data_IF_029387946948
#
_entry.id   IF_029387946948
#
_cell.length_a   1.000
_cell.length_b   1.000
_cell.length_c   1.000
_cell.angle_alpha   90.00
_cell.angle_beta   90.00
_cell.angle_gamma   90.00
#
_symmetry.space_group_name_H-M   'P 1'
#
loop_
_entity.id
_entity.type
_entity.pdbx_description
1 polymer ?
#
# COMPACT_ATOMS: atom_id res chain seq x y z
N UNK A 1 13.83 13.90 34.98
CA UNK A 1 15.08 15.09 35.32
C UNK A 1 16.23 14.64 35.44
N UNK A 2 17.35 15.27 34.45
CA UNK A 2 18.74 15.66 34.88
C UNK A 2 18.75 16.61 33.49
N UNK A 3 17.74 17.12 32.98
CA UNK A 3 18.52 18.16 31.95
C UNK A 3 19.12 19.65 32.75
N UNK A 4 19.26 19.60 33.92
CA UNK A 4 19.43 21.16 35.04
C UNK A 4 20.95 21.11 34.55
N UNK A 5 21.84 19.52 34.84
CA UNK A 5 23.39 19.27 34.81
C UNK A 5 23.71 20.11 33.55
N UNK A 6 24.01 19.34 32.73
CA UNK A 6 24.59 19.24 31.36
C UNK A 6 24.52 21.44 31.33
N UNK A 7 23.69 21.71 31.21
CA UNK A 7 23.64 23.59 30.95
C UNK A 7 24.27 24.00 31.83
N UNK A 8 24.99 23.59 32.89
CA UNK A 8 26.13 24.39 33.68
C UNK A 8 26.84 24.13 33.71
N UNK A 9 27.35 22.58 33.48
CA UNK A 9 28.90 22.49 33.25
C UNK A 9 29.51 22.85 31.97
N UNK A 10 28.33 23.39 31.20
CA UNK A 10 28.52 24.25 29.76
C UNK A 10 28.57 25.57 29.97
N UNK A 11 27.89 26.23 30.74
CA UNK A 11 28.55 27.33 31.12
C UNK A 11 29.65 27.73 31.38
N UNK A 12 30.14 26.63 32.63
CA UNK A 12 31.78 26.81 33.12
C UNK A 12 32.77 26.74 32.24
N UNK A 13 32.65 25.73 31.20
CA UNK A 13 33.81 25.61 29.98
C UNK A 13 33.63 26.70 28.89
N UNK A 14 32.65 27.29 28.77
CA UNK A 14 32.63 28.52 28.00
C UNK A 14 33.09 29.77 28.82
N UNK A 15 32.85 29.85 30.37
CA UNK A 15 33.61 30.86 30.76
C UNK A 15 35.20 30.52 30.80
N UNK A 16 35.71 29.42 31.55
CA UNK A 16 37.09 28.93 31.05
C UNK A 16 37.72 29.74 29.69
N UNK A 17 37.22 29.22 28.75
CA UNK A 17 37.46 29.50 27.40
C UNK A 17 37.82 30.74 27.40
N UNK A 18 36.62 31.37 27.62
CA UNK A 18 36.94 33.40 27.39
C UNK A 18 38.01 34.08 28.07
N UNK A 19 37.69 33.60 29.52
CA UNK A 19 38.57 34.33 30.38
C UNK A 19 40.09 33.66 29.98
N UNK A 20 40.16 32.33 29.73
CA UNK A 20 41.70 32.19 28.82
C UNK A 20 41.87 32.82 27.83
N UNK A 21 41.40 32.71 26.74
CA UNK A 21 41.15 33.26 25.53
C UNK A 21 41.74 34.48 25.79
N UNK A 22 41.22 35.48 26.20
CA UNK A 22 41.31 36.64 27.07
C UNK A 22 42.45 36.92 27.54
N UNK A 23 43.19 36.15 28.03
CA UNK A 23 44.11 36.60 29.00
C UNK A 23 45.44 36.41 28.03
N UNK A 24 45.47 34.94 26.84
CA UNK A 24 46.56 34.84 25.94
C UNK A 24 46.19 36.07 24.76
N UNK A 25 45.46 36.61 24.50
CA UNK A 25 45.25 38.21 23.74
C UNK A 25 45.74 38.59 24.33
N UNK A 26 45.64 39.05 25.43
CA UNK A 26 46.30 40.43 26.19
C UNK A 26 47.97 39.86 26.38
N UNK A 27 48.34 39.34 26.69
CA UNK A 27 49.86 39.06 26.46
C UNK A 27 50.42 39.14 25.06
N UNK A 28 50.07 38.73 24.14
CA UNK A 28 50.58 38.31 22.58
C UNK A 28 50.16 39.80 22.04
N UNK A 29 49.18 40.51 21.86
CA UNK A 29 48.49 41.56 20.58
C UNK A 29 48.39 43.01 21.84
N UNK A 30 49.05 43.13 22.99
CA UNK A 30 48.49 44.37 24.03
C UNK A 30 46.89 45.23 24.80
N UNK A 31 46.97 45.92 24.94
CA UNK A 31 45.75 46.28 25.82
C UNK A 31 44.56 46.78 24.98
N UNK A 32 45.24 47.04 23.28
CA UNK A 32 44.27 48.04 22.48
C UNK A 32 43.11 46.66 22.19
N UNK A 33 44.19 45.74 21.59
CA UNK A 33 43.22 44.61 20.86
C UNK A 33 42.17 43.43 22.26
N UNK A 34 42.62 43.32 23.11
CA UNK A 34 41.80 43.05 24.13
C UNK A 34 40.34 43.80 24.31
N UNK A 35 40.70 44.87 23.92
CA UNK A 35 39.30 45.82 24.34
C UNK A 35 38.37 45.87 22.82
N UNK A 36 38.89 45.84 21.66
CA UNK A 36 38.68 45.38 21.15
C UNK A 36 37.79 44.19 20.15
N UNK A 37 38.38 43.07 20.87
CA UNK A 37 37.95 41.48 21.16
C UNK A 37 37.02 41.42 22.17
N UNK A 38 37.15 42.54 23.58
CA UNK A 38 35.81 42.33 24.64
C UNK A 38 34.41 43.11 23.76
N UNK A 39 34.62 43.98 22.75
CA UNK A 39 33.69 44.69 22.19
C UNK A 39 32.88 44.24 21.44
N UNK A 40 34.03 43.32 20.86
CA UNK A 40 33.23 42.28 19.16
C UNK A 40 32.78 40.88 19.59
N UNK A 41 33.10 40.56 20.90
CA UNK A 41 32.51 39.13 21.22
C UNK A 41 31.06 39.31 21.72
N UNK A 42 30.41 39.88 22.12
CA UNK A 42 29.12 40.21 22.20
C UNK A 42 28.65 40.43 20.69
N UNK A 43 29.05 41.16 20.17
CA UNK A 43 28.58 41.35 18.91
C UNK A 43 28.70 39.74 17.85
N UNK A 44 29.50 39.21 17.90
CA UNK A 44 29.58 37.49 17.45
C UNK A 44 28.91 36.63 18.00
N UNK A 45 28.82 36.47 19.00
CA UNK A 45 27.49 35.74 20.44
C UNK A 45 26.26 36.05 19.82
N UNK A 46 26.02 37.46 19.66
CA UNK A 46 24.46 37.33 18.77
C UNK A 46 24.47 37.05 17.67
N UNK A 47 25.34 37.50 16.84
CA UNK A 47 24.93 36.84 15.24
C UNK A 47 24.99 34.96 15.37
N UNK A 48 25.44 34.54 16.25
CA UNK A 48 25.46 33.33 16.43
C UNK A 48 24.00 32.87 17.06
N UNK A 49 23.71 33.33 18.00
CA UNK A 49 22.27 33.12 19.10
C UNK A 49 21.09 33.49 17.43
N UNK A 50 21.48 34.26 16.73
CA UNK A 50 19.82 34.65 15.44
C UNK A 50 20.44 34.00 14.89
N UNK A 51 21.72 33.50 14.20
CA UNK A 51 21.65 32.58 12.86
C UNK A 51 21.36 31.18 13.66
N UNK A 52 21.46 30.90 14.67
CA UNK A 52 20.76 29.16 15.23
C UNK A 52 19.00 29.56 15.29
N UNK A 53 18.86 30.71 16.12
CA UNK A 53 17.48 30.89 16.41
C UNK A 53 16.66 30.55 14.41
N UNK A 54 17.08 31.37 13.11
CA UNK A 54 16.67 31.46 12.27
C UNK A 54 16.70 30.29 11.83
N UNK A 55 17.72 29.52 11.93
CA UNK A 55 17.94 27.59 11.76
C UNK A 55 17.20 26.83 12.06
N UNK A 56 16.53 27.48 13.27
CA UNK A 56 15.45 26.49 13.88
C UNK A 56 14.28 27.13 13.78
N UNK A 57 13.83 28.00 13.05
CA UNK A 57 12.40 28.59 13.14
C UNK A 57 12.36 27.79 11.59
N UNK A 58 13.70 28.03 10.84
CA UNK A 58 13.44 27.54 9.31
C UNK A 58 13.02 25.55 9.50
N UNK A 59 14.05 24.94 10.57
CA UNK A 59 13.97 23.72 11.07
C UNK A 59 12.10 23.34 10.75
N UNK A 60 11.90 23.98 12.10
CA UNK A 60 10.59 24.22 12.57
C UNK A 60 9.66 24.34 11.33
N UNK A 61 9.56 25.60 10.79
CA UNK A 61 8.47 25.46 9.79
C UNK A 61 8.34 24.41 8.40
N UNK A 62 9.95 23.72 7.95
CA UNK A 62 9.87 22.79 7.29
C UNK A 62 9.66 21.95 7.71
N UNK A 63 9.28 21.39 9.13
CA UNK A 63 8.92 20.26 9.87
C UNK A 63 7.66 20.12 10.30
N UNK A 64 6.62 21.76 10.05
CA UNK A 64 5.29 22.01 10.34
C UNK A 64 4.69 21.42 8.79
N UNK A 65 5.89 22.11 8.06
CA UNK A 65 5.12 22.16 6.33
C UNK A 65 4.84 20.48 5.91
N UNK A 66 5.99 19.58 6.09
CA UNK A 66 6.06 18.13 6.20
C UNK A 66 4.83 17.38 7.05
N UNK A 67 4.62 17.64 7.47
CA UNK A 67 3.39 17.15 8.84
C UNK A 67 1.87 17.60 8.31
N UNK A 68 2.17 19.10 7.56
CA UNK A 68 0.96 19.31 6.48
C UNK A 68 0.76 18.56 5.54
N UNK A 69 1.69 18.14 4.76
CA UNK A 69 1.98 17.39 3.27
C UNK A 69 1.72 16.08 3.75
N UNK A 70 1.96 15.76 5.00
CA UNK A 70 1.34 14.06 5.20
C UNK A 70 0.26 13.90 5.38
N UNK A 71 -0.42 14.75 6.07
CA UNK A 71 -1.95 15.35 6.76
C UNK A 71 -2.68 14.97 5.07
N UNK A 72 -2.12 15.83 3.87
CA UNK A 72 -2.78 15.66 2.70
C UNK A 72 -2.90 14.73 1.78
N UNK A 73 -1.74 14.02 2.12
CA UNK A 73 -1.15 12.71 1.60
C UNK A 73 -2.51 11.63 1.97
N UNK A 74 -2.34 11.65 3.40
CA UNK A 74 -3.28 10.45 4.34
C UNK A 74 -4.70 11.04 3.83
N UNK A 75 -5.10 12.21 3.32
CA UNK A 75 -6.46 12.94 3.02
C UNK A 75 -6.92 11.79 1.81
N UNK A 76 -5.75 12.43 0.52
CA UNK A 76 -5.82 11.51 -0.94
C UNK A 76 -6.40 10.15 -0.49
N UNK A 77 -5.44 9.48 0.04
CA UNK A 77 -5.84 8.34 0.04
C UNK A 77 -6.72 7.50 0.61
N UNK A 78 -7.41 8.48 1.65
CA UNK A 78 -8.69 8.25 1.77
C UNK A 78 -10.03 8.46 0.89
N UNK A 79 -10.10 9.55 0.53
CA UNK A 79 -10.73 10.18 -0.44
C UNK A 79 -11.07 9.78 -2.20
N UNK A 80 -10.11 9.79 -2.30
CA UNK A 80 -9.29 9.07 -3.66
C UNK A 80 -9.18 7.62 -3.70
N UNK A 81 -10.39 7.00 -4.50
CA UNK A 81 -9.96 5.70 -4.79
C UNK A 81 -9.02 5.18 -5.95
N UNK A 82 -8.11 4.73 -5.82
CA UNK A 82 -7.45 4.79 -6.87
C UNK A 82 -6.62 3.45 -6.79
N UNK A 83 -5.90 3.18 -8.28
CA UNK A 83 -4.96 1.68 -8.25
C UNK A 83 -3.76 2.10 -8.81
N UNK A 84 -2.61 1.67 -8.06
CA UNK A 84 -1.34 2.22 -8.54
C UNK A 84 -0.56 1.36 -9.08
N UNK A 85 -0.05 1.36 -9.91
CA UNK A 85 1.06 0.15 -10.88
C UNK A 85 1.98 -0.59 -9.19
N UNK A 86 1.73 -1.83 -9.13
CA UNK A 86 2.67 -2.40 -7.60
C UNK A 86 4.02 -1.81 -7.68
N UNK A 87 4.53 -2.06 -8.90
CA UNK A 87 6.10 -2.01 -9.34
C UNK A 87 6.88 -0.76 -8.89
N UNK A 88 5.60 0.58 -8.72
CA UNK A 88 6.13 1.68 -7.91
C UNK A 88 6.98 1.84 -6.84
N UNK A 89 7.95 2.68 -6.58
CA UNK A 89 9.21 2.49 -5.42
C UNK A 89 8.43 4.02 -4.90
N UNK A 90 8.33 3.62 -3.51
CA UNK A 90 7.99 4.58 -2.62
C UNK A 90 7.92 6.01 -2.96
N UNK A 91 8.81 6.64 -3.36
CA UNK A 91 8.83 7.91 -3.90
C UNK A 91 8.06 7.86 -5.20
N UNK A 92 8.02 7.27 -5.85
CA UNK A 92 6.70 7.71 -7.10
C UNK A 92 5.72 7.23 -6.79
N UNK A 93 5.58 5.89 -5.50
CA UNK A 93 3.58 6.66 -4.57
C UNK A 93 3.86 7.54 -4.43
N UNK A 94 4.68 8.33 -3.91
CA UNK A 94 4.56 9.64 -3.15
C UNK A 94 4.10 10.57 -4.12
N UNK A 95 4.75 10.54 -5.24
CA UNK A 95 4.40 11.47 -6.23
C UNK A 95 3.09 11.24 -7.17
N UNK A 96 2.56 10.68 -7.13
CA UNK A 96 1.41 9.84 -7.54
C UNK A 96 0.54 10.74 -6.25
N UNK A 97 0.14 10.42 -5.64
CA UNK A 97 -0.27 11.28 -4.49
C UNK A 97 -0.40 12.94 -4.23
N UNK A 98 0.95 13.49 -4.88
CA UNK A 98 1.15 15.05 -5.08
C UNK A 98 -0.02 15.33 -5.82
N UNK A 99 -0.19 14.54 -6.94
CA UNK A 99 -0.60 14.93 -8.18
C UNK A 99 -2.28 15.33 -7.64
N UNK A 100 -2.64 15.00 -6.58
CA UNK A 100 -4.00 15.19 -6.17
C UNK A 100 -3.89 16.33 -5.26
N UNK A 101 -2.95 16.55 -4.83
CA UNK A 101 -2.51 17.82 -3.80
C UNK A 101 -2.58 18.84 -4.73
N UNK A 102 -3.52 19.91 -4.41
CA UNK A 102 -3.68 21.12 -5.45
C UNK A 102 -2.55 22.25 -5.17
N UNK A 103 -1.90 22.22 -4.55
CA UNK A 103 -0.63 23.50 -3.70
C UNK A 103 0.58 22.99 -4.75
N UNK A 104 0.94 21.46 -4.91
CA UNK A 104 1.97 20.72 -5.50
C UNK A 104 2.07 21.53 -7.29
N UNK A 105 2.89 21.02 -7.58
CA UNK A 105 3.40 20.79 -8.83
C UNK A 105 2.19 19.52 -9.30
N UNK A 106 1.86 19.82 -10.85
CA UNK A 106 1.17 18.49 -11.54
C UNK A 106 2.02 17.89 -12.02
N UNK A 107 1.60 16.24 -11.95
CA UNK A 107 2.57 15.47 -12.13
C UNK A 107 3.10 15.36 -13.14
N UNK A 108 4.43 14.47 -13.07
CA UNK A 108 5.24 14.06 -14.97
C UNK A 108 4.37 13.69 -15.26
N UNK A 109 4.22 13.67 -16.68
CA UNK A 109 3.64 13.13 -17.63
C UNK A 109 3.83 11.08 -17.22
N UNK A 110 5.10 11.03 -17.01
CA UNK A 110 5.52 9.16 -17.10
C UNK A 110 4.49 9.31 -15.47
N UNK A 111 4.00 9.75 -14.81
CA UNK A 111 3.56 9.53 -13.48
C UNK A 111 2.30 9.13 -14.15
N UNK A 112 1.59 9.72 -14.92
CA UNK A 112 -0.09 9.74 -15.10
C UNK A 112 -0.39 8.32 -15.43
N UNK A 113 0.57 7.91 -16.58
CA UNK A 113 -0.02 6.47 -16.85
C UNK A 113 0.10 5.10 -15.90
N UNK A 114 1.15 5.41 -14.60
CA UNK A 114 1.11 4.55 -13.44
C UNK A 114 0.21 4.66 -12.38
N UNK A 115 -1.07 5.47 -12.72
CA UNK A 115 -2.62 4.90 -11.67
C UNK A 115 -3.60 4.92 -12.57
N UNK A 116 -4.52 4.56 -12.30
CA UNK A 116 -6.00 4.62 -12.57
C UNK A 116 -7.06 5.09 -11.37
N UNK A 117 -7.69 6.35 -12.15
CA UNK A 117 -8.68 6.54 -10.79
C UNK A 117 -9.77 6.08 -10.60
N UNK A 118 -10.67 5.50 -10.02
CA UNK A 118 -11.64 4.60 -9.86
C UNK A 118 -13.28 5.56 -10.30
N UNK A 119 -12.67 6.81 -9.83
CA UNK A 119 -14.06 7.40 -10.07
C UNK A 119 -14.21 8.05 -11.94
N UNK A 120 -12.77 7.76 -12.35
CA UNK A 120 -13.08 8.09 -14.21
C UNK A 120 -13.56 6.64 -14.94
N UNK A 121 -13.39 5.63 -14.24
CA UNK A 121 -14.36 4.03 -15.04
C UNK A 121 -15.71 4.63 -14.72
N UNK A 122 -15.98 4.23 -16.71
CA UNK A 122 -17.58 4.13 -16.83
C UNK A 122 -17.96 2.89 -15.58
N UNK A 123 -19.47 3.12 -15.49
CA UNK A 123 -19.99 2.38 -14.43
C UNK A 123 -20.14 1.17 -14.52
N UNK A 124 -20.12 0.23 -15.17
CA UNK A 124 -20.31 -1.49 -15.95
C UNK A 124 -18.41 -1.48 -15.33
N UNK A 125 -17.52 -0.73 -16.05
CA UNK A 125 -15.93 -0.83 -15.90
C UNK A 125 -15.90 -0.82 -13.99
N UNK A 126 -16.13 -0.05 -13.46
CA UNK A 126 -16.19 -0.21 -12.40
C UNK A 126 -16.41 -1.32 -11.23
N UNK A 127 -17.76 -1.69 -12.06
CA UNK A 127 -18.41 -2.76 -11.40
C UNK A 127 -17.90 -4.22 -11.91
N UNK A 128 -16.77 -4.41 -12.72
CA UNK A 128 -15.63 -5.46 -12.85
C UNK A 128 -14.50 -5.13 -11.84
N UNK A 129 -14.47 -3.89 -12.00
CA UNK A 129 -13.51 -3.41 -10.87
C UNK A 129 -13.13 -4.00 -9.54
N UNK A 130 -14.70 -3.84 -9.05
CA UNK A 130 -14.83 -4.03 -7.64
C UNK A 130 -15.21 -5.30 -7.30
N UNK A 131 -15.64 -6.07 -8.51
CA UNK A 131 -15.65 -7.57 -8.10
C UNK A 131 -14.93 -8.04 -8.21
N UNK A 132 -13.96 -8.00 -9.12
CA UNK A 132 -12.47 -8.18 -8.78
C UNK A 132 -11.37 -8.04 -7.59
N UNK A 133 -11.34 -6.74 -6.83
CA UNK A 133 -11.07 -6.21 -5.84
C UNK A 133 -11.62 -6.87 -4.53
N UNK A 134 -12.98 -7.14 -4.68
CA UNK A 134 -13.53 -8.05 -3.56
C UNK A 134 -12.85 -9.99 -3.54
N UNK A 135 -12.78 -10.08 -4.74
CA UNK A 135 -12.15 -11.75 -4.77
C UNK A 135 -10.97 -11.42 -4.43
N UNK A 136 -9.96 -10.44 -4.65
CA UNK A 136 -8.74 -10.80 -3.93
C UNK A 136 -8.71 -10.29 -3.01
N UNK A 137 -9.57 -10.02 -2.20
CA UNK A 137 -9.76 -9.37 -0.81
C UNK A 137 -10.08 -10.47 -0.17
N UNK A 138 -10.79 -11.33 -0.24
CA UNK A 138 -11.61 -12.66 0.05
C UNK A 138 -9.94 -13.70 0.27
N UNK A 139 -9.58 -13.39 -0.68
CA UNK A 139 -8.23 -14.46 -0.86
C UNK A 139 -7.31 -13.96 0.83
N UNK A 140 -7.13 -12.82 0.36
CA UNK A 140 -6.32 -12.35 1.59
C UNK A 140 -6.83 -12.53 3.05
N UNK A 141 -7.78 -12.40 3.45
CA UNK A 141 -8.43 -12.52 4.23
C UNK A 141 -8.64 -13.87 4.58
N UNK A 142 -8.51 -15.15 4.19
CA UNK A 142 -8.69 -15.80 4.27
C UNK A 142 -7.69 -16.69 5.44
N UNK A 143 -7.94 -17.64 6.00
CA UNK A 143 -7.39 -18.46 7.02
C UNK A 143 -6.15 -19.29 6.30
N UNK A 144 -6.56 -19.96 4.82
CA UNK A 144 -5.39 -20.52 4.05
C UNK A 144 -4.36 -19.89 3.96
N UNK A 145 -4.70 -18.40 3.23
CA UNK A 145 -3.70 -17.29 2.81
C UNK A 145 -3.00 -17.09 4.07
N UNK A 146 -3.24 -16.83 5.32
CA UNK A 146 -3.03 -16.57 6.82
C UNK A 146 -2.17 -17.58 6.84
N UNK A 147 -1.68 -19.08 7.22
CA UNK A 147 -1.42 -20.23 7.56
C UNK A 147 -0.08 -20.54 6.03
N UNK A 148 -0.31 -20.05 4.92
CA UNK A 148 0.97 -19.75 4.25
C UNK A 148 0.42 -21.57 3.45
N UNK A 149 -1.06 -21.77 3.42
CA UNK A 149 -1.50 -22.82 2.53
C UNK A 149 -1.75 -23.01 0.95
N UNK A 150 -1.44 -21.33 1.25
CA UNK A 150 -1.48 -21.16 -0.62
C UNK A 150 -0.05 -20.98 -0.91
N UNK A 151 0.09 -20.56 -2.10
CA UNK A 151 1.43 -20.11 -2.68
C UNK A 151 1.86 -18.83 -2.54
N UNK A 152 1.54 -18.37 -1.07
CA UNK A 152 1.82 -16.98 -0.75
C UNK A 152 2.58 -16.14 -1.57
N UNK A 153 3.33 -16.62 -1.61
CA UNK A 153 4.69 -15.69 -2.36
C UNK A 153 3.92 -15.16 -3.74
N UNK A 154 3.60 -15.93 -4.72
CA UNK A 154 3.12 -16.10 -5.86
C UNK A 154 1.87 -15.25 -5.59
N UNK A 155 0.92 -14.98 -4.53
CA UNK A 155 -0.41 -14.45 -4.98
C UNK A 155 0.30 -13.00 -3.97
N UNK A 156 1.38 -12.67 -3.35
CA UNK A 156 1.60 -11.20 -3.11
C UNK A 156 2.31 -10.24 -4.11
N UNK A 157 2.60 -11.25 -5.46
CA UNK A 157 3.16 -10.50 -6.51
C UNK A 157 2.11 -10.97 -7.45
N UNK A 158 1.30 -11.55 -7.85
CA UNK A 158 0.43 -11.69 -9.01
C UNK A 158 -0.88 -10.90 -8.89
N UNK A 159 -1.93 -11.19 -7.37
CA UNK A 159 -3.00 -10.66 -7.58
C UNK A 159 -2.66 -9.20 -7.55
N UNK A 160 -2.10 -8.46 -6.76
CA UNK A 160 -2.47 -6.55 -7.07
C UNK A 160 -1.40 -6.64 -8.69
N UNK A 161 -0.72 -7.21 -9.06
CA UNK A 161 -0.55 -7.03 -10.54
C UNK A 161 -1.76 -7.16 -11.38
N UNK A 162 -2.23 -8.27 -11.33
CA UNK A 162 -3.41 -8.55 -12.11
C UNK A 162 -5.00 -7.22 -12.04
N UNK A 163 -5.24 -6.86 -10.72
CA UNK A 163 -5.75 -5.80 -10.60
C UNK A 163 -5.15 -4.45 -11.34
N UNK A 164 -3.84 -4.28 -11.63
CA UNK A 164 -3.72 -2.90 -12.05
C UNK A 164 -3.81 -3.18 -13.37
N UNK A 165 -3.30 -4.61 -14.46
CA UNK A 165 -3.68 -4.64 -15.45
C UNK A 165 -4.72 -4.61 -15.99
N UNK A 166 -6.17 -5.10 -14.81
CA UNK A 166 -7.52 -5.39 -15.03
C UNK A 166 -7.94 -3.71 -15.31
N UNK A 167 -7.50 -3.12 -13.82
CA UNK A 167 -8.07 -1.52 -14.43
C UNK A 167 -7.37 -0.40 -15.37
N UNK A 168 -6.30 -0.97 -15.72
CA UNK A 168 -5.60 -0.30 -16.96
C UNK A 168 -6.43 -0.92 -18.84
N UNK A 169 -6.91 -1.77 -18.32
CA UNK A 169 -7.29 -2.05 -19.65
C UNK A 169 -9.16 -1.41 -19.97
N UNK A 170 -9.77 -1.82 -17.98
CA UNK A 170 -10.60 -0.87 -18.02
C UNK A 170 -11.15 0.52 -18.30
N UNK A 171 -9.60 1.42 -17.86
CA UNK A 171 -9.56 2.53 -17.98
C UNK A 171 -9.71 3.11 -19.76
N UNK A 172 -8.53 1.78 -20.64
CA UNK A 172 -9.01 2.05 -21.96
C UNK A 172 -10.22 1.60 -22.80
N UNK A 173 -10.63 0.93 -22.58
CA UNK A 173 -12.22 0.15 -22.63
C UNK A 173 -13.26 1.71 -22.27
N UNK A 174 -13.15 2.51 -21.14
CA UNK A 174 -13.78 3.39 -20.77
C UNK A 174 -13.49 4.91 -21.88
N UNK A 175 -12.41 5.12 -22.42
CA UNK A 175 -12.13 6.60 -23.02
C UNK A 175 -12.64 5.61 -24.43
N UNK A 176 -12.28 4.52 -25.03
CA UNK A 176 -12.79 4.10 -26.27
C UNK A 176 -14.06 4.36 -26.14
N UNK A 177 -15.00 3.49 -25.43
CA UNK A 177 -16.41 3.82 -25.24
C UNK A 177 -16.98 5.24 -25.39
N UNK A 178 -16.07 6.48 -24.71
CA UNK A 178 -16.50 7.04 -25.17
C UNK A 178 -16.18 8.03 -25.94
N UNK A 179 -15.20 7.80 -26.71
CA UNK A 179 -14.58 8.15 -28.27
C UNK A 179 -15.76 7.56 -29.00
N UNK A 180 -15.65 6.84 -28.72
CA UNK A 180 -16.87 6.01 -30.25
C UNK A 180 -18.71 6.53 -29.50
N UNK A 181 -18.64 6.78 -28.43
CA UNK A 181 -20.21 7.57 -28.32
C UNK A 181 -20.13 9.36 -28.91
N UNK A 182 -18.92 9.54 -28.65
CA UNK A 182 -19.03 11.08 -29.23
C UNK A 182 -18.93 11.46 -30.77
N UNK A 183 -18.24 10.33 -31.21
CA UNK A 183 -17.97 10.03 -32.87
C UNK A 183 -19.69 10.09 -33.60
N UNK A 184 -20.14 8.78 -32.68
CA UNK A 184 -21.87 8.91 -33.05
C UNK A 184 -22.90 9.85 -32.94
N UNK A 185 -22.65 10.64 -32.08
CA UNK A 185 -23.05 12.40 -32.07
C UNK A 185 -23.07 13.15 -32.72
N UNK A 186 -22.45 12.71 -34.18
CA UNK A 186 -21.85 13.76 -35.04
C UNK A 186 -22.77 12.92 -36.77
N UNK A 187 -22.73 13.49 -37.35
CA UNK A 187 -23.15 13.20 -38.82
C UNK A 187 -22.70 11.69 -38.87
N UNK A 188 -23.44 10.85 -38.92
CA UNK A 188 -23.32 9.30 -39.05
C UNK A 188 -23.50 9.11 -40.53
N UNK A 189 -22.44 8.63 -41.36
CA UNK A 189 -21.64 8.36 -43.00
C UNK A 189 -21.61 6.90 -42.70
N UNK A 190 -22.44 6.11 -43.58
CA UNK A 190 -22.39 4.56 -43.88
C UNK A 190 -20.91 4.55 -43.94
N UNK A 191 -20.08 5.38 -44.74
CA UNK A 191 -17.80 4.94 -44.57
C UNK A 191 -17.88 5.18 -43.00
N UNK A 192 -18.41 5.86 -42.26
CA UNK A 192 -17.74 5.83 -40.63
C UNK A 192 -18.72 4.92 -40.07
N UNK A 193 -19.76 4.34 -40.50
CA UNK A 193 -20.23 2.97 -39.47
C UNK A 193 -19.67 1.29 -39.99
N UNK A 194 -19.35 1.79 -41.11
CA UNK A 194 -18.32 0.23 -41.94
C UNK A 194 -17.12 0.71 -40.86
N UNK A 195 -16.48 1.86 -40.81
CA UNK A 195 -15.32 1.94 -39.71
C UNK A 195 -15.60 1.72 -37.97
N UNK A 196 -16.22 2.06 -37.67
CA UNK A 196 -17.53 2.09 -36.27
C UNK A 196 -17.50 0.85 -35.74
N UNK A 197 -18.26 -0.36 -36.65
CA UNK A 197 -18.94 -1.24 -36.56
C UNK A 197 -17.64 -2.48 -36.32
N UNK A 198 -16.60 -2.90 -36.99
CA UNK A 198 -15.55 -3.51 -36.30
C UNK A 198 -14.77 -3.26 -35.31
N UNK A 199 -14.58 -2.15 -35.04
CA UNK A 199 -14.05 -1.36 -33.57
C UNK A 199 -14.99 -1.80 -32.12
N UNK A 200 -16.18 -1.50 -32.37
CA UNK A 200 -17.16 -2.10 -32.01
C UNK A 200 -17.25 -3.41 -31.02
N UNK A 201 -17.29 -4.38 -32.06
CA UNK A 201 -16.92 -5.59 -32.10
C UNK A 201 -15.41 -6.06 -31.66
N UNK A 202 -14.36 -5.03 -32.05
CA UNK A 202 -13.31 -5.61 -30.83
C UNK A 202 -12.93 -5.03 -29.33
N UNK A 203 -13.78 -3.57 -29.19
CA UNK A 203 -13.70 -2.96 -27.94
C UNK A 203 -15.13 -4.40 -27.40
N UNK A 204 -16.18 -5.13 -27.59
CA UNK A 204 -17.10 -5.90 -27.16
C UNK A 204 -16.42 -7.01 -26.31
N UNK A 205 -15.56 -7.89 -27.69
CA UNK A 205 -14.87 -9.08 -27.10
C UNK A 205 -13.66 -8.44 -26.16
N UNK A 206 -12.93 -7.42 -25.71
CA UNK A 206 -11.95 -6.78 -24.95
C UNK A 206 -12.74 -6.70 -23.18
N UNK A 207 -14.08 -6.50 -23.57
CA UNK A 207 -14.81 -6.47 -22.37
C UNK A 207 -15.18 -8.07 -22.22
N UNK A 208 -15.21 -8.73 -22.72
CA UNK A 208 -16.07 -9.96 -22.67
C UNK A 208 -14.39 -10.67 -21.86
N UNK A 209 -13.19 -10.65 -22.52
CA UNK A 209 -12.27 -11.31 -21.84
C UNK A 209 -12.05 -10.49 -20.31
N UNK A 210 -11.87 -9.10 -20.52
CA UNK A 210 -11.88 -8.46 -18.81
C UNK A 210 -13.02 -9.52 -18.27
N UNK A 211 -13.97 -9.67 -18.10
CA UNK A 211 -15.24 -10.02 -17.75
C UNK A 211 -14.37 -11.96 -17.05
N UNK A 212 -13.97 -12.30 -18.25
CA UNK A 212 -13.23 -14.09 -17.75
C UNK A 212 -12.90 -13.84 -16.83
N UNK A 213 -11.85 -12.63 -17.26
CA UNK A 213 -10.23 -12.76 -16.27
C UNK A 213 -11.26 -12.60 -14.70
N UNK A 214 -12.12 -11.39 -14.70
CA UNK A 214 -12.81 -11.49 -13.26
C UNK A 214 -13.32 -12.66 -12.74
N UNK A 215 -13.61 -13.52 -13.55
CA UNK A 215 -14.73 -14.76 -13.05
C UNK A 215 -13.68 -15.62 -12.59
N UNK A 216 -12.49 -15.79 -13.68
CA UNK A 216 -11.49 -16.73 -13.04
C UNK A 216 -11.21 -16.17 -11.39
N UNK A 217 -10.58 -15.07 -10.97
CA UNK A 217 -10.26 -14.61 -9.78
C UNK A 217 -11.45 -14.43 -8.59
N UNK A 218 -13.12 -14.60 -9.45
CA UNK A 218 -13.51 -15.15 -8.37
C UNK A 218 -13.79 -16.86 -8.18
N UNK A 219 -13.49 -17.47 -8.99
CA UNK A 219 -13.63 -19.00 -8.94
C UNK A 219 -12.51 -19.12 -7.82
N UNK A 220 -10.98 -18.72 -8.17
CA UNK A 220 -10.12 -19.28 -7.00
C UNK A 220 -10.50 -18.51 -5.44
N UNK A 221 -11.28 -17.67 -5.63
CA UNK A 221 -11.56 -17.01 -4.24
C UNK A 221 -12.39 -17.37 -3.67
N UNK A 222 -13.50 -18.39 -4.58
CA UNK A 222 -14.49 -19.23 -4.01
C UNK A 222 -13.44 -20.69 -3.57
N UNK A 223 -12.65 -21.10 -4.46
CA UNK A 223 -11.84 -22.58 -4.32
C UNK A 223 -10.88 -22.13 -2.97
N UNK A 224 -10.84 -21.08 -2.29
CA UNK A 224 -9.82 -20.69 -1.21
C UNK A 224 -11.32 -20.87 0.23
N UNK A 225 -12.31 -20.17 -0.03
CA UNK A 225 -13.02 -20.19 0.67
C UNK A 225 -13.35 -21.48 1.13
N UNK A 226 -13.92 -22.63 0.26
CA UNK A 226 -14.05 -24.18 0.46
C UNK A 226 -12.73 -24.86 1.47
N UNK A 227 -11.46 -24.23 1.22
CA UNK A 227 -10.42 -24.64 1.64
C UNK A 227 -10.57 -24.29 3.15
N UNK A 228 -11.21 -23.06 3.25
CA UNK A 228 -10.88 -22.01 4.66
C UNK A 228 -11.99 -23.22 5.54
N UNK A 229 -13.11 -23.53 4.54
CA UNK A 229 -14.13 -24.59 5.51
C UNK A 229 -13.72 -25.63 6.04
N UNK A 230 -13.08 -26.37 5.20
CA UNK A 230 -12.23 -27.24 5.69
C UNK A 230 -11.47 -27.38 6.59
N UNK A 231 -10.42 -26.05 6.76
CA UNK A 231 -9.40 -25.52 7.75
C UNK A 231 -10.37 -25.73 9.20
N UNK A 232 -11.27 -24.71 8.94
CA UNK A 232 -12.50 -25.07 10.36
C UNK A 232 -12.83 -25.94 10.54
N UNK A 233 -13.22 -27.05 9.88
CA UNK A 233 -13.83 -28.15 10.31
C UNK A 233 -12.79 -29.02 11.33
N UNK A 234 -11.78 -29.24 10.69
CA UNK A 234 -9.97 -29.37 11.50
C UNK A 234 -9.68 -29.06 12.86
N UNK A 235 -10.24 -28.15 12.62
CA UNK A 235 -9.73 -27.42 14.20
C UNK A 235 -11.23 -28.13 15.00
N UNK A 236 -12.20 -27.90 14.85
CA UNK A 236 -13.50 -28.53 15.37
C UNK A 236 -13.02 -30.08 15.54
N UNK A 237 -12.21 -30.35 15.14
CA UNK A 237 -12.11 -32.18 15.65
C UNK A 237 -10.93 -32.15 15.96
N UNK A 238 -9.76 -31.17 16.26
CA UNK A 238 -9.11 -30.80 17.36
C UNK A 238 -9.19 -31.33 18.85
N UNK A 239 -10.22 -30.40 18.99
CA UNK A 239 -10.92 -30.90 20.25
C UNK A 239 -11.58 -32.09 21.07
N UNK A 240 -11.62 -33.10 19.80
CA UNK A 240 -12.09 -34.30 19.70
C UNK A 240 -11.46 -35.13 21.08
N UNK A 241 -10.19 -34.82 21.22
CA UNK A 241 -9.35 -35.68 22.43
C UNK A 241 -10.25 -35.56 23.75
N UNK A 242 -11.64 -34.73 23.96
CA UNK A 242 -12.39 -35.21 25.27
C UNK A 242 -13.27 -36.65 24.61
N UNK A 243 -13.96 -36.44 23.81
CA UNK A 243 -14.40 -37.86 22.95
C UNK A 243 -13.81 -38.88 22.66
N UNK A 244 -12.56 -38.79 22.31
CA UNK A 244 -11.68 -39.56 22.52
C UNK A 244 -11.72 -40.70 23.85
N UNK A 245 -11.00 -39.63 24.42
CA UNK A 245 -10.88 -39.94 26.26
C UNK A 245 -12.18 -40.85 26.48
N UNK A 246 -13.43 -40.21 25.98
CA UNK A 246 -14.35 -40.46 26.81
C UNK A 246 -14.92 -42.17 26.39
N UNK A 247 -14.81 -42.20 25.01
CA UNK A 247 -15.18 -43.67 24.13
C UNK A 247 -13.92 -44.65 24.85
N UNK A 248 -12.93 -44.17 25.84
CA UNK A 248 -12.03 -44.95 25.67
C UNK A 248 -12.35 -45.64 26.93
N UNK A 249 -12.84 -44.74 27.91
CA UNK A 249 -13.75 -45.09 29.33
C UNK A 249 -14.95 -46.08 29.06
N UNK A 250 -15.42 -45.74 28.28
CA UNK A 250 -16.27 -46.73 27.90
C UNK A 250 -16.35 -47.80 26.81
N UNK A 251 -14.65 -48.32 27.06
CA UNK A 251 -15.20 -49.35 25.64
C UNK A 251 -15.15 -49.82 24.58
N UNK A 252 -15.93 -48.47 24.62
CA UNK A 252 -16.23 -48.23 22.84
C UNK A 252 -15.72 -47.93 21.85
N UNK A 253 -15.19 -49.32 21.17
CA UNK A 253 -14.25 -49.81 20.21
C UNK A 253 -14.85 -49.30 18.43
N UNK A 254 -16.52 -49.24 18.62
CA UNK A 254 -16.84 -48.98 17.21
C UNK A 254 -16.84 -47.16 17.20
N UNK A 255 -16.79 -46.45 18.48
CA UNK A 255 -17.11 -45.01 18.15
C UNK A 255 -15.83 -44.65 18.23
N UNK A 256 -14.83 -45.25 18.53
CA UNK A 256 -13.26 -44.76 18.18
C UNK A 256 -12.94 -44.99 16.76
N UNK A 257 -13.17 -46.30 15.90
CA UNK A 257 -13.19 -46.42 15.08
C UNK A 257 -13.72 -44.98 13.85
N UNK A 258 -14.86 -45.22 14.42
CA UNK A 258 -15.99 -44.17 13.58
C UNK A 258 -15.32 -42.42 13.54
N UNK A 259 -15.32 -42.25 14.77
CA UNK A 259 -14.30 -40.92 14.91
C UNK A 259 -12.74 -40.89 14.24
N UNK A 260 -12.19 -42.35 14.02
CA UNK A 260 -10.82 -41.66 13.59
C UNK A 260 -11.11 -41.36 11.90
N UNK A 261 -11.85 -42.13 11.50
CA UNK A 261 -12.46 -42.58 10.06
C UNK A 261 -12.76 -40.99 9.78
N UNK A 262 -13.80 -40.52 10.39
CA UNK A 262 -14.13 -39.43 10.02
C UNK A 262 -13.34 -38.35 9.93
N UNK A 263 -12.32 -37.80 11.26
CA UNK A 263 -10.54 -37.18 11.19
C UNK A 263 -10.26 -37.69 9.65
N UNK A 264 -9.93 -38.78 9.09
CA UNK A 264 -9.36 -39.13 7.85
C UNK A 264 -10.04 -38.63 6.52
N UNK A 265 -11.17 -38.80 6.88
CA UNK A 265 -12.10 -38.21 5.70
C UNK A 265 -11.77 -36.53 5.30
N UNK A 266 -11.34 -36.11 6.48
CA UNK A 266 -11.57 -34.80 6.76
C UNK A 266 -10.15 -33.79 6.36
N UNK A 267 -9.27 -34.89 6.72
CA UNK A 267 -7.81 -34.42 5.97
C UNK A 267 -7.91 -34.49 4.86
N UNK A 268 -8.47 -35.60 4.22
CA UNK A 268 -8.22 -35.56 2.49
C UNK A 268 -8.77 -35.03 1.98
N UNK A 269 -10.14 -34.52 2.55
CA UNK A 269 -10.96 -33.26 2.34
C UNK A 269 -10.25 -31.59 2.11
N UNK A 270 -9.56 -31.97 3.39
CA UNK A 270 -8.93 -30.31 3.44
C UNK A 270 -7.77 -30.74 2.04
N UNK A 271 -6.80 -31.53 2.13
CA UNK A 271 -5.35 -31.67 1.23
C UNK A 271 -6.08 -31.82 0.04
N UNK A 272 -7.30 -32.01 -0.42
CA UNK A 272 -8.06 -32.05 -1.91
C UNK A 272 -8.72 -30.11 -2.00
N UNK A 273 -9.04 -29.91 -1.13
CA UNK A 273 -9.75 -28.00 -1.52
C UNK A 273 -8.00 -27.59 -1.51
N UNK A 274 -7.29 -27.64 -0.54
CA UNK A 274 -6.04 -26.67 -0.84
C UNK A 274 -5.35 -27.04 -2.09
N UNK A 275 -5.64 -28.06 -2.53
CA UNK A 275 -5.03 -28.09 -3.99
C UNK A 275 -5.67 -27.98 -4.86
N UNK A 276 -7.03 -27.99 -4.87
CA UNK A 276 -7.86 -27.31 -5.91
C UNK A 276 -7.89 -25.72 -6.15
N UNK A 277 -7.27 -24.96 -4.68
CA UNK A 277 -7.38 -23.38 -4.39
C UNK A 277 -5.91 -22.91 -5.27
N UNK A 278 -4.94 -24.25 -4.95
CA UNK A 278 -3.59 -23.67 -5.71
C UNK A 278 -3.71 -23.92 -7.16
N UNK A 279 -4.49 -25.25 -7.81
CA UNK A 279 -4.34 -24.92 -8.89
C UNK A 279 -5.48 -24.15 -10.08
N UNK A 280 -6.51 -23.41 -8.83
CA UNK A 280 -7.63 -22.26 -9.47
C UNK A 280 -6.56 -21.14 -9.21
N UNK A 281 -5.37 -20.79 -8.44
CA UNK A 281 -4.86 -19.49 -8.47
C UNK A 281 -3.65 -19.77 -9.50
N UNK A 282 -2.84 -20.93 -10.33
CA UNK A 282 -2.04 -21.15 -10.76
C UNK A 282 -3.01 -20.42 -12.44
N UNK A 283 -4.10 -20.97 -12.85
CA UNK A 283 -5.19 -20.88 -13.66
C UNK A 283 -4.99 -18.96 -14.12
N UNK A 284 -4.73 -18.37 -13.20
CA UNK A 284 -4.41 -17.25 -13.27
C UNK A 284 -3.24 -15.84 -13.71
N UNK A 285 -2.22 -17.08 -13.82
CA UNK A 285 -0.89 -17.04 -14.32
C UNK A 285 -0.79 -16.58 -15.71
N UNK A 286 -0.94 -15.66 -16.49
CA UNK A 286 -0.39 -15.11 -17.37
C UNK A 286 0.22 -16.75 -18.60
#
# INVERSE_FOLDING_TARGET
MPRGCGLALASIAAFSVVVFTGVVLYVLAGPQDVVIAVLLAPLLLCGIVIAHDVFRRRAALAAEEQRLLAQERDHVRRTVDLVMDPDLAEEERLAVLDCFVPRLAPADPDVRDRFVVVSELSPPSRALLARARKAVTTVYASLAMRRRLLDGLANEVLLPRQIWELATLLQAQTHLQEEQHRARQGVVTPELLAVLEPQQEALDRSVAAVAARVEGLERYARRVQEADAALRAREALDNNDKYRALLAHTDDTDGMRTLAAHGDALEETLARSVREAIEAGQTLAP
#
